data_IF_085311665013
#
_entry.id   IF_085311665013
#
_cell.length_a   1.000
_cell.length_b   1.000
_cell.length_c   1.000
_cell.angle_alpha   90.00
_cell.angle_beta   90.00
_cell.angle_gamma   90.00
#
_symmetry.space_group_name_H-M   'P 1'
#
loop_
_entity.id
_entity.type
_entity.pdbx_description
1 polymer ?
#
# COMPACT_ATOMS: atom_id res chain seq x y z
N UNK A 1 7.94 19.83 -6.02
CA UNK A 1 7.21 18.88 -4.55
C UNK A 1 6.29 20.48 -4.31
N UNK A 2 4.81 20.22 -4.70
CA UNK A 2 4.18 21.03 -4.12
C UNK A 2 3.84 21.03 -2.81
N UNK A 3 4.73 20.39 -1.92
CA UNK A 3 4.55 20.12 -0.68
C UNK A 3 5.83 20.86 0.05
N UNK A 4 7.10 21.13 -0.96
CA UNK A 4 8.43 21.13 -0.18
C UNK A 4 8.29 23.41 0.44
N UNK A 5 8.32 23.11 1.77
CA UNK A 5 8.01 24.46 2.06
C UNK A 5 9.51 25.31 1.96
N UNK A 6 10.46 24.48 1.62
CA UNK A 6 11.85 25.26 1.64
C UNK A 6 12.15 25.82 0.05
N UNK A 7 11.15 25.79 -0.90
CA UNK A 7 11.20 25.78 -2.11
C UNK A 7 11.91 24.84 -3.14
N UNK A 8 12.31 25.02 -4.32
CA UNK A 8 13.00 24.26 -5.40
C UNK A 8 12.00 23.41 -6.10
N UNK A 9 12.85 22.61 -7.13
CA UNK A 9 12.56 21.79 -7.93
C UNK A 9 11.62 20.19 -7.22
N UNK A 10 10.95 19.40 -7.91
CA UNK A 10 10.63 18.43 -7.52
C UNK A 10 10.41 17.43 -8.71
N UNK A 11 10.32 16.22 -8.73
CA UNK A 11 9.65 15.47 -10.32
C UNK A 11 8.29 15.78 -10.13
N UNK A 12 7.58 16.46 -9.84
CA UNK A 12 6.09 17.04 -10.03
C UNK A 12 6.23 18.52 -10.43
N UNK A 13 6.96 19.17 -9.91
CA UNK A 13 6.82 20.63 -10.12
C UNK A 13 7.78 21.29 -10.19
N UNK A 14 7.77 22.13 -10.92
CA UNK A 14 9.04 23.34 -10.74
C UNK A 14 9.28 24.15 -9.42
N UNK A 15 9.90 25.11 -9.01
CA UNK A 15 10.06 26.48 -8.26
C UNK A 15 8.69 27.81 -8.42
N UNK A 16 8.32 27.38 -9.68
CA UNK A 16 7.33 28.11 -10.36
C UNK A 16 6.18 27.90 -10.23
N UNK A 17 5.68 26.79 -9.89
CA UNK A 17 4.31 25.17 -9.58
C UNK A 17 4.27 24.85 -10.74
N UNK A 18 4.77 25.03 -11.99
CA UNK A 18 4.35 24.35 -13.13
C UNK A 18 5.00 22.39 -13.53
N UNK A 19 4.14 22.00 -13.99
CA UNK A 19 4.78 20.32 -14.37
C UNK A 19 5.55 20.64 -15.12
N UNK A 20 5.67 21.75 -16.11
CA UNK A 20 6.89 21.31 -17.50
C UNK A 20 8.27 21.78 -16.70
N UNK A 21 8.41 22.57 -15.92
CA UNK A 21 9.13 23.16 -15.11
C UNK A 21 10.13 22.21 -13.79
N UNK A 22 9.07 20.98 -13.91
CA UNK A 22 9.40 20.22 -12.47
C UNK A 22 11.23 19.49 -12.95
N UNK A 23 12.17 19.22 -12.12
CA UNK A 23 13.17 18.21 -12.33
C UNK A 23 12.79 16.81 -12.52
N UNK A 24 14.33 16.80 -13.88
CA UNK A 24 14.08 15.16 -14.14
C UNK A 24 14.97 14.34 -12.77
N UNK A 25 15.60 14.83 -12.16
CA UNK A 25 16.07 14.85 -11.60
C UNK A 25 16.30 15.24 -9.82
N UNK A 26 16.16 14.68 -8.87
CA UNK A 26 16.18 15.05 -7.56
C UNK A 26 16.98 14.16 -6.59
N UNK A 27 18.02 15.01 -5.54
CA UNK A 27 18.78 14.12 -4.27
C UNK A 27 18.20 13.74 -3.34
N UNK A 28 18.67 12.97 -2.36
CA UNK A 28 18.13 12.55 -1.38
C UNK A 28 18.70 13.87 -0.62
N UNK A 29 20.01 14.40 -0.75
CA UNK A 29 20.52 15.42 0.19
C UNK A 29 20.10 16.46 -0.37
N UNK A 30 18.46 16.48 0.74
CA UNK A 30 17.59 17.57 0.63
C UNK A 30 16.62 17.95 1.80
N UNK A 31 15.90 18.70 2.58
CA UNK A 31 15.55 18.52 3.60
C UNK A 31 14.07 18.09 3.42
N UNK A 32 13.70 17.20 4.35
CA UNK A 32 12.33 16.45 4.74
C UNK A 32 11.70 17.46 4.29
N UNK A 33 10.34 17.56 3.86
CA UNK A 33 9.08 18.22 4.19
C UNK A 33 8.38 18.52 5.11
N UNK A 34 7.67 19.43 5.88
CA UNK A 34 7.39 19.86 7.28
C UNK A 34 7.78 19.65 8.40
N UNK A 35 7.50 19.04 9.36
CA UNK A 35 8.85 18.48 10.48
C UNK A 35 9.74 17.27 10.02
N UNK A 36 10.07 16.82 9.02
CA UNK A 36 11.07 15.70 8.76
C UNK A 36 10.70 14.75 8.95
N UNK A 37 9.51 14.01 9.43
CA UNK A 37 8.97 12.56 10.10
C UNK A 37 7.64 12.73 9.90
N UNK A 38 7.19 13.57 9.26
CA UNK A 38 5.42 13.43 9.20
C UNK A 38 5.18 12.13 8.58
N UNK A 39 5.75 11.81 7.18
CA UNK A 39 5.28 10.31 6.39
C UNK A 39 5.16 9.10 7.52
N UNK A 40 6.48 8.96 8.13
CA UNK A 40 6.69 8.18 9.48
C UNK A 40 5.65 7.63 10.12
N UNK A 41 5.48 9.01 10.51
CA UNK A 41 4.52 8.81 12.06
C UNK A 41 3.28 9.00 11.67
N UNK A 42 2.82 9.13 10.44
CA UNK A 42 1.37 8.96 10.31
C UNK A 42 1.14 8.03 9.29
N UNK A 43 2.05 7.65 8.67
CA UNK A 43 1.68 6.40 7.28
C UNK A 43 2.29 4.62 8.04
N UNK A 44 3.54 4.58 9.02
CA UNK A 44 4.06 3.55 9.53
C UNK A 44 4.11 3.35 10.75
N UNK A 45 3.93 4.65 11.92
CA UNK A 45 4.50 3.94 12.78
C UNK A 45 3.02 3.94 13.59
N UNK A 46 2.13 4.08 13.26
CA UNK A 46 1.03 3.34 14.25
C UNK A 46 1.20 1.60 13.74
N UNK A 47 1.13 1.57 12.34
CA UNK A 47 1.51 -0.03 12.16
C UNK A 47 2.76 -0.69 12.98
N UNK A 48 3.63 -0.20 13.00
CA UNK A 48 4.91 -0.39 13.73
C UNK A 48 5.26 -0.66 15.44
N UNK A 49 3.83 0.23 15.94
CA UNK A 49 3.30 0.11 17.21
C UNK A 49 3.01 -1.22 17.81
N UNK A 50 1.94 -1.87 16.69
CA UNK A 50 1.58 -2.92 16.58
C UNK A 50 2.00 -4.03 16.79
N UNK A 51 2.74 -3.77 15.48
CA UNK A 51 3.74 -4.57 14.96
C UNK A 51 4.52 -5.43 16.38
N UNK A 52 5.39 -4.52 16.90
CA UNK A 52 6.17 -4.20 18.55
C UNK A 52 5.17 -5.00 19.77
N UNK A 53 4.64 -4.65 19.82
CA UNK A 53 3.66 -4.95 20.72
C UNK A 53 2.60 -6.24 20.36
N UNK A 54 2.57 -6.61 19.26
CA UNK A 54 2.28 -7.99 19.02
C UNK A 54 3.45 -9.12 18.99
N UNK A 55 4.80 -8.54 19.17
CA UNK A 55 6.17 -9.02 19.66
C UNK A 55 6.32 -9.89 18.63
N UNK A 56 6.28 -9.65 17.21
CA UNK A 56 7.23 -9.34 15.82
C UNK A 56 8.14 -9.90 16.06
N UNK A 57 8.99 -10.56 15.83
CA UNK A 57 10.41 -10.62 14.92
C UNK A 57 10.66 -9.69 13.96
N UNK A 58 11.25 -8.48 14.16
CA UNK A 58 11.05 -7.23 12.84
C UNK A 58 12.47 -6.65 12.39
N UNK A 59 12.59 -7.04 11.52
CA UNK A 59 13.91 -6.32 10.59
C UNK A 59 12.99 -4.64 10.05
N UNK A 60 14.11 -3.48 10.11
CA UNK A 60 13.27 -3.03 9.44
C UNK A 60 14.62 -2.23 8.27
N UNK A 61 13.61 -2.42 7.34
CA UNK A 61 14.77 -2.07 6.09
C UNK A 61 14.33 -0.83 5.75
N UNK A 62 15.32 0.04 4.19
CA UNK A 62 14.56 0.95 3.64
C UNK A 62 14.96 0.58 2.26
N UNK A 63 14.42 1.11 1.57
CA UNK A 63 13.83 1.08 -0.20
C UNK A 63 15.07 0.85 -0.73
N UNK A 64 16.05 1.92 -0.28
CA UNK A 64 17.51 1.50 -0.90
C UNK A 64 18.43 0.34 -0.86
N UNK A 65 17.66 -0.15 0.57
CA UNK A 65 18.22 -1.48 0.54
C UNK A 65 17.18 -3.06 -0.08
N UNK A 66 16.44 -2.43 -0.30
CA UNK A 66 15.43 -3.40 -1.06
C UNK A 66 15.70 -3.32 -3.08
N UNK A 67 16.51 -1.94 -3.14
CA UNK A 67 16.71 -1.98 -4.68
C UNK A 67 18.39 -2.51 -5.16
N UNK A 68 19.20 -2.44 -3.43
CA UNK A 68 20.29 -2.58 -3.74
C UNK A 68 20.89 -4.10 -3.96
N UNK A 69 19.85 -4.97 -2.87
CA UNK A 69 20.30 -6.10 -2.28
C UNK A 69 19.44 -7.36 -2.70
N UNK A 70 19.52 -8.25 -3.77
CA UNK A 70 18.62 -8.79 -4.05
C UNK A 70 18.93 -10.21 -3.14
N UNK A 71 19.20 -10.13 -2.37
CA UNK A 71 19.36 -11.21 -0.63
C UNK A 71 17.69 -10.70 0.14
N UNK A 72 17.61 -9.56 0.45
CA UNK A 72 17.26 -8.68 1.40
C UNK A 72 15.98 -9.52 2.25
N UNK A 73 15.37 -10.36 1.37
CA UNK A 73 14.37 -11.05 1.60
C UNK A 73 14.73 -12.69 2.11
N UNK A 74 16.20 -12.75 2.04
CA UNK A 74 15.68 -14.61 1.85
C UNK A 74 16.09 -14.82 3.57
N UNK A 75 16.01 -14.28 4.72
CA UNK A 75 15.42 -14.80 5.54
C UNK A 75 14.22 -14.54 6.03
N UNK A 76 13.26 -14.00 5.59
CA UNK A 76 12.20 -13.16 5.51
C UNK A 76 11.06 -14.04 5.37
N UNK A 77 10.40 -13.93 6.63
CA UNK A 77 8.73 -14.95 6.46
C UNK A 77 7.40 -14.42 5.73
N UNK A 78 7.30 -12.70 6.07
CA UNK A 78 6.60 -11.53 5.25
C UNK A 78 7.39 -10.60 5.59
N UNK A 79 7.07 -9.70 4.43
CA UNK A 79 6.93 -8.37 3.78
C UNK A 79 5.74 -7.33 4.23
N UNK A 80 5.99 -6.83 5.27
CA UNK A 80 4.75 -5.75 5.80
C UNK A 80 5.14 -4.10 4.91
N UNK A 81 4.30 -3.79 4.22
CA UNK A 81 4.57 -2.23 3.90
C UNK A 81 2.99 -1.35 4.47
N UNK A 82 4.16 -0.74 4.87
CA UNK A 82 2.88 0.61 5.81
C UNK A 82 2.70 2.08 4.92
N UNK A 83 1.59 2.42 4.81
CA UNK A 83 1.51 3.30 4.21
C UNK A 83 1.82 3.78 2.61
N UNK A 84 2.55 4.90 2.06
CA UNK A 84 2.39 5.32 0.73
C UNK A 84 3.52 4.57 0.17
N UNK A 85 3.73 3.39 -0.31
CA UNK A 85 4.72 2.81 -1.01
C UNK A 85 4.61 2.99 -3.00
N UNK A 86 4.54 4.36 -3.35
CA UNK A 86 4.24 4.34 -4.80
C UNK A 86 5.73 4.30 -5.50
N UNK A 87 6.26 4.38 -4.93
CA UNK A 87 7.95 4.75 -6.24
C UNK A 87 8.72 3.37 -5.92
N UNK A 88 8.60 2.32 -6.96
CA UNK A 88 9.67 1.18 -6.77
C UNK A 88 10.52 1.58 -8.06
N UNK A 89 11.66 1.35 -7.91
CA UNK A 89 12.31 0.60 -9.26
C UNK A 89 12.86 -0.58 -9.24
N UNK A 90 12.83 -0.56 -10.49
CA UNK A 90 12.55 -2.22 -11.46
C UNK A 90 13.52 -3.14 -10.24
N UNK A 91 14.32 -3.15 -9.82
CA UNK A 91 14.91 -4.20 -9.05
C UNK A 91 14.31 -3.96 -7.87
N UNK A 92 13.92 -3.41 -7.34
CA UNK A 92 12.99 -3.16 -6.21
C UNK A 92 11.37 -4.13 -6.06
N UNK A 93 10.41 -4.18 -7.47
CA UNK A 93 9.63 -4.66 -7.89
C UNK A 93 10.37 -6.09 -8.19
N UNK A 94 11.48 -6.52 -8.55
CA UNK A 94 11.87 -7.82 -8.80
C UNK A 94 12.17 -8.31 -7.78
N UNK A 95 12.83 -8.01 -6.57
CA UNK A 95 12.45 -8.77 -5.56
C UNK A 95 11.61 -8.76 -5.01
N UNK A 96 10.58 -8.25 -4.69
CA UNK A 96 9.15 -8.36 -4.42
C UNK A 96 8.63 -9.12 -5.24
N UNK A 97 8.56 -9.85 -6.21
CA UNK A 97 8.25 -10.95 -7.32
C UNK A 97 9.20 -12.16 -6.62
N UNK A 98 10.14 -11.82 -6.76
CA UNK A 98 11.07 -13.11 -6.42
C UNK A 98 10.85 -13.76 -4.80
N UNK A 99 10.35 -12.45 -4.03
CA UNK A 99 10.16 -13.22 -2.69
C UNK A 99 8.90 -13.65 -2.76
N UNK A 100 7.72 -13.07 -3.34
CA UNK A 100 6.55 -13.97 -3.62
C UNK A 100 6.74 -15.46 -4.29
N UNK A 101 7.25 -15.54 -5.15
CA UNK A 101 7.69 -16.76 -5.67
C UNK A 101 8.45 -17.83 -4.88
N UNK A 102 8.80 -17.61 -3.88
CA UNK A 102 9.75 -18.12 -3.56
C UNK A 102 9.01 -18.42 -1.40
N UNK A 103 7.66 -18.00 -1.64
CA UNK A 103 6.98 -18.00 -0.44
C UNK A 103 6.75 -17.13 0.81
N UNK A 104 7.27 -16.15 0.25
CA UNK A 104 7.52 -14.64 1.46
C UNK A 104 5.98 -14.12 0.99
N UNK A 105 5.07 -14.01 2.69
CA UNK A 105 4.09 -13.38 2.39
C UNK A 105 4.43 -11.89 1.94
N UNK A 106 3.64 -10.63 1.63
CA UNK A 106 4.05 -10.09 1.23
C UNK A 106 2.13 -8.91 1.40
N UNK A 107 2.27 -8.05 2.33
CA UNK A 107 1.09 -7.77 3.17
C UNK A 107 1.11 -6.17 3.12
N UNK A 108 0.22 -5.67 2.44
CA UNK A 108 0.29 -4.13 1.91
C UNK A 108 -0.80 -3.43 3.23
N UNK A 109 -0.90 -2.27 3.88
CA UNK A 109 -1.05 -1.65 4.75
C UNK A 109 -1.33 -0.04 4.33
N UNK A 110 -1.53 0.09 2.85
CA UNK A 110 -1.50 1.23 2.13
C UNK A 110 -2.45 0.81 0.77
N UNK A 111 -2.38 2.15 -0.14
CA UNK A 111 -3.07 1.94 -1.89
C UNK A 111 -1.89 2.83 -2.44
N UNK A 112 -2.27 2.65 -3.42
CA UNK A 112 -1.05 3.84 -4.69
C UNK A 112 0.40 2.63 -4.43
N UNK A 113 0.57 1.23 -4.36
CA UNK A 113 1.64 0.83 -4.16
C UNK A 113 2.24 0.04 -5.34
N UNK A 114 3.81 0.39 -5.76
CA UNK A 114 4.22 -0.21 -6.85
C UNK A 114 3.85 0.74 -8.11
N UNK A 115 3.39 1.71 -7.85
CA UNK A 115 2.28 2.64 -8.80
C UNK A 115 3.86 2.60 -10.10
N UNK A 116 4.53 3.68 -9.76
CA UNK A 116 5.51 4.25 -10.36
C UNK A 116 7.16 3.71 -10.65
N UNK A 117 7.53 3.60 -11.71
CA UNK A 117 9.27 3.28 -12.06
C UNK A 117 10.17 4.38 -11.19
N UNK A 118 10.78 4.57 -10.85
CA UNK A 118 11.69 5.47 -10.40
C UNK A 118 13.13 4.67 -10.82
N UNK A 119 14.20 5.45 -10.98
CA UNK A 119 15.78 5.32 -10.91
C UNK A 119 16.54 5.60 -9.86
N UNK A 120 16.95 4.31 -9.31
CA UNK A 120 18.29 5.28 -8.21
C UNK A 120 19.80 5.39 -8.29
N UNK A 121 20.62 6.78 -8.25
CA UNK A 121 21.55 6.55 -8.92
C UNK A 121 22.37 7.04 -7.83
N UNK A 122 23.42 6.43 -7.02
CA UNK A 122 23.86 7.08 -5.85
C UNK A 122 23.18 7.78 -4.68
N UNK A 123 22.73 9.06 -4.75
CA UNK A 123 21.70 9.95 -3.48
C UNK A 123 21.20 10.88 -4.39
N UNK A 124 20.40 10.01 -5.92
CA UNK A 124 19.16 10.51 -6.48
C UNK A 124 18.41 9.43 -6.99
N UNK A 125 17.24 10.09 -7.32
CA UNK A 125 16.39 9.49 -7.50
C UNK A 125 15.44 10.47 -8.54
N UNK A 126 15.10 9.59 -10.10
CA UNK A 126 14.87 10.47 -11.39
C UNK A 126 13.67 9.19 -11.54
N UNK A 127 12.89 9.77 -12.92
CA UNK A 127 11.46 8.75 -13.11
C UNK A 127 10.21 8.84 -12.45
N UNK A 128 9.35 8.90 -13.18
CA UNK A 128 8.16 9.08 -12.60
C UNK A 128 6.75 7.96 -13.75
N UNK A 129 7.31 7.00 -14.62
CA UNK A 129 6.37 6.13 -15.54
C UNK A 129 5.74 5.41 -14.79
N UNK A 130 4.66 5.31 -14.99
CA UNK A 130 3.51 4.39 -14.48
C UNK A 130 3.85 2.75 -14.98
N UNK A 131 4.26 1.88 -13.96
CA UNK A 131 4.31 0.44 -14.65
C UNK A 131 3.64 -0.15 -15.43
N UNK A 132 2.41 0.41 -15.61
CA UNK A 132 1.36 -0.24 -16.33
C UNK A 132 1.81 0.15 -17.70
N UNK A 133 2.19 1.60 -18.12
CA UNK A 133 2.43 2.16 -19.29
C UNK A 133 3.48 0.84 -20.20
N UNK A 134 4.45 -0.32 -18.93
CA UNK A 134 5.39 -1.01 -19.98
C UNK A 134 4.50 -2.15 -20.15
N UNK A 135 3.30 -2.28 -19.84
CA UNK A 135 2.84 -3.65 -19.68
C UNK A 135 3.44 -4.79 -18.00
N UNK A 136 3.26 -3.65 -17.30
CA UNK A 136 3.36 -4.75 -15.93
C UNK A 136 2.75 -3.71 -14.63
N UNK A 137 1.38 -3.79 -14.83
CA UNK A 137 0.74 -2.85 -13.83
C UNK A 137 0.49 -4.10 -12.55
N UNK A 138 0.31 -2.75 -11.51
CA UNK A 138 1.00 -3.24 -9.91
C UNK A 138 -0.18 -4.54 -9.65
N UNK A 139 -1.28 -5.16 -9.89
CA UNK A 139 -1.99 -6.17 -9.98
C UNK A 139 -1.45 -6.98 -10.56
N UNK A 140 -0.50 -7.39 -11.32
CA UNK A 140 -0.11 -8.47 -11.62
C UNK A 140 0.79 -9.27 -10.19
N UNK A 141 1.22 -8.06 -9.22
CA UNK A 141 1.62 -8.64 -8.30
C UNK A 141 0.54 -8.63 -6.90
N UNK A 142 0.17 -7.28 -6.66
CA UNK A 142 -0.61 -6.98 -6.05
C UNK A 142 -2.49 -7.70 -5.82
N UNK A 143 -2.40 -8.29 -7.23
CA UNK A 143 -3.96 -8.59 -7.00
C UNK A 143 -4.35 -7.53 -7.66
N UNK A 144 -4.43 -6.21 -7.09
CA UNK A 144 -5.05 -4.50 -7.23
C UNK A 144 -4.17 -3.96 -7.36
N UNK A 145 -5.01 -2.44 -8.03
CA UNK A 145 -3.86 -1.49 -8.94
C UNK A 145 -4.50 -0.19 -8.09
N UNK A 146 -4.21 0.93 -7.89
CA UNK A 146 -4.35 2.42 -7.92
C UNK A 146 -5.38 2.33 -9.34
N UNK A 147 -6.14 3.65 -8.94
CA UNK A 147 -7.07 4.03 -10.00
C UNK A 147 -7.79 5.60 -9.27
N UNK A 148 -7.83 5.88 -8.42
CA UNK A 148 -8.64 6.89 -7.79
C UNK A 148 -7.44 7.77 -6.56
N UNK A 149 -7.84 9.05 -6.79
CA UNK A 149 -7.27 9.91 -5.94
C UNK A 149 -8.91 10.76 -5.44
N UNK A 150 -7.81 11.27 -4.00
CA UNK A 150 -9.04 12.32 -3.46
C UNK A 150 -10.51 12.00 -2.89
N UNK A 151 -10.69 10.86 -2.60
CA UNK A 151 -12.04 10.48 -2.46
C UNK A 151 -12.07 9.78 -0.81
N UNK A 152 -13.31 9.99 -0.21
CA UNK A 152 -13.12 9.56 1.23
C UNK A 152 -14.64 8.86 1.31
N UNK A 153 -14.80 6.86 1.23
CA UNK A 153 -16.17 6.35 1.24
C UNK A 153 -15.79 5.79 2.22
N UNK A 154 -16.96 4.79 2.62
CA UNK A 154 -17.24 4.05 3.82
C UNK A 154 -16.67 2.76 3.33
N UNK A 155 -15.82 1.42 4.25
CA UNK A 155 -15.55 0.54 3.90
C UNK A 155 -17.04 -0.43 4.03
N UNK A 156 -17.07 -1.36 3.56
CA UNK A 156 -18.11 -2.03 3.64
C UNK A 156 -17.77 -3.70 3.62
N UNK A 157 -17.25 -4.37 4.95
CA UNK A 157 -16.96 -6.02 5.07
C UNK A 157 -17.72 -6.93 3.94
N UNK A 158 -16.87 -8.00 2.97
CA UNK A 158 -17.01 -8.93 2.91
C UNK A 158 -17.40 -10.48 3.69
N UNK A 159 -17.43 -9.79 5.06
CA UNK A 159 -17.82 -11.15 5.88
C UNK A 159 -16.73 -12.17 6.23
N UNK A 160 -15.40 -11.95 5.40
CA UNK A 160 -14.23 -12.83 5.24
C UNK A 160 -13.20 -12.81 6.42
N UNK A 161 -12.21 -13.43 6.26
CA UNK A 161 -11.40 -12.93 7.34
C UNK A 161 -10.43 -12.21 6.28
N UNK A 162 -9.49 -11.19 6.55
CA UNK A 162 -9.50 -11.35 8.34
C UNK A 162 -11.07 -10.21 8.99
N UNK A 163 -11.69 -9.44 8.35
CA UNK A 163 -12.71 -8.74 8.24
C UNK A 163 -13.80 -9.23 9.15
N UNK A 164 -13.92 -10.52 9.30
CA UNK A 164 -14.97 -11.33 9.82
C UNK A 164 -14.67 -10.86 11.60
N UNK A 165 -13.75 -10.83 12.03
CA UNK A 165 -13.44 -10.21 13.24
C UNK A 165 -14.41 -9.02 13.91
N UNK A 166 -14.87 -8.51 12.89
CA UNK A 166 -15.80 -7.07 13.22
C UNK A 166 -17.13 -8.08 13.54
N UNK A 167 -17.57 -8.92 13.05
CA UNK A 167 -19.17 -9.34 12.92
C UNK A 167 -19.60 -8.69 11.44
N UNK A 168 -21.11 -9.48 11.34
CA UNK A 168 -21.80 -9.79 9.89
C UNK A 168 -21.56 -8.06 9.24
N UNK A 169 -22.07 -7.36 8.13
CA UNK A 169 -22.01 -6.44 7.74
C UNK A 169 -21.48 -5.49 8.56
N UNK A 170 -20.37 -5.62 8.67
CA UNK A 170 -19.56 -4.23 9.44
C UNK A 170 -19.07 -3.42 8.29
N UNK A 171 -19.16 -2.13 9.31
CA UNK A 171 -18.61 -0.69 7.80
C UNK A 171 -17.62 0.07 8.76
N UNK A 172 -16.84 0.41 8.35
CA UNK A 172 -15.71 1.36 8.55
C UNK A 172 -15.82 2.49 8.34
N UNK A 173 -16.29 3.80 8.70
CA UNK A 173 -16.28 4.98 8.06
C UNK A 173 -15.45 5.98 7.28
N UNK A 174 -15.13 6.00 6.34
CA UNK A 174 -14.49 6.85 5.46
C UNK A 174 -13.18 6.58 5.03
N UNK A 175 -12.44 5.40 5.14
CA UNK A 175 -11.38 4.96 5.47
C UNK A 175 -11.07 4.51 4.11
N UNK A 176 -11.72 4.04 2.94
CA UNK A 176 -11.26 4.54 1.87
C UNK A 176 -10.72 6.02 1.55
N UNK A 177 -9.71 6.64 1.57
CA UNK A 177 -9.56 7.71 1.30
C UNK A 177 -8.03 7.78 0.96
N UNK A 178 -8.15 9.33 0.45
CA UNK A 178 -7.15 9.90 -0.63
C UNK A 178 -6.57 9.36 -1.99
N UNK A 179 -6.19 7.57 -1.85
CA UNK A 179 -5.79 7.03 -2.75
C UNK A 179 -6.18 6.10 -2.70
N UNK A 180 -7.37 4.91 -3.58
CA UNK A 180 -7.60 3.94 -3.34
C UNK A 180 -7.28 2.78 -4.65
N UNK A 181 -7.29 1.70 -4.01
CA UNK A 181 -7.00 0.66 -5.51
C UNK A 181 -8.49 0.03 -5.55
N UNK A 182 -8.32 -0.88 -6.75
CA UNK A 182 -9.03 -2.01 -7.29
C UNK A 182 -8.68 -3.03 -7.97
N UNK A 183 -9.51 -4.10 -7.82
CA UNK A 183 -9.27 -5.22 -8.94
C UNK A 183 -10.19 -5.75 -9.99
N UNK A 184 -11.10 -4.34 -10.05
CA UNK A 184 -11.94 -4.83 -11.07
C UNK A 184 -11.55 -4.27 -12.50
N UNK A 185 -11.30 -4.75 -13.61
CA UNK A 185 -10.54 -4.49 -14.71
C UNK A 185 -9.45 -4.89 -14.84
N UNK A 186 -8.54 -5.30 -13.76
CA UNK A 186 -7.37 -5.36 -14.04
C UNK A 186 -7.20 -6.38 -14.47
N UNK A 187 -5.28 -6.81 -14.75
CA UNK A 187 -5.08 -7.86 -15.32
C UNK A 187 -4.11 -8.80 -14.03
N UNK A 188 -4.19 -10.26 -13.80
CA UNK A 188 -3.07 -10.66 -12.70
C UNK A 188 -4.21 -11.78 -11.80
N UNK A 189 -3.58 -12.01 -10.58
CA UNK A 189 -3.96 -13.28 -10.28
C UNK A 189 -5.53 -13.14 -9.80
N UNK A 190 -6.32 -13.70 -9.78
CA UNK A 190 -7.50 -13.84 -9.17
C UNK A 190 -7.61 -13.74 -7.83
N UNK A 191 -8.33 -13.15 -6.73
CA UNK A 191 -8.38 -12.37 -6.04
C UNK A 191 -9.82 -12.32 -4.96
N UNK A 192 -9.55 -12.72 -4.08
CA UNK A 192 -10.78 -12.50 -3.05
C UNK A 192 -10.69 -10.91 -2.76
N UNK A 193 -12.30 -11.04 -2.45
CA UNK A 193 -12.38 -9.04 -2.20
C UNK A 193 -12.83 -9.41 -0.78
N UNK A 194 -12.06 -8.44 0.36
CA UNK A 194 -11.67 -9.14 1.35
C UNK A 194 -12.99 -7.98 2.38
N UNK A 195 -12.94 -6.38 1.40
CA UNK A 195 -13.89 -5.30 1.33
C UNK A 195 -13.87 -4.18 0.23
N UNK A 196 -15.08 -3.63 0.66
CA UNK A 196 -15.02 -2.89 -0.82
C UNK A 196 -16.00 -1.61 -0.72
N UNK A 197 -15.51 -0.33 -1.15
CA UNK A 197 -16.47 0.61 -1.23
C UNK A 197 -17.00 1.05 -2.48
N UNK A 198 -18.08 1.52 -2.60
CA UNK A 198 -18.49 2.11 -4.39
C UNK A 198 -18.32 3.25 -4.36
N UNK A 199 -17.53 4.40 -5.47
CA UNK A 199 -16.39 5.15 -5.41
C UNK A 199 -17.76 5.96 -6.15
N UNK A 200 -18.63 5.86 -6.81
CA UNK A 200 -19.76 6.56 -7.96
C UNK A 200 -20.88 5.74 -8.24
N UNK A 201 -22.23 5.86 -7.96
CA UNK A 201 -22.91 5.17 -8.22
C UNK A 201 -23.29 5.25 -9.73
N UNK A 202 -22.94 6.38 -10.04
CA UNK A 202 -23.32 7.03 -11.88
C UNK A 202 -22.42 6.21 -12.76
N UNK A 203 -20.74 5.63 -12.04
CA UNK A 203 -20.01 5.79 -12.67
C UNK A 203 -20.01 3.85 -12.61
N UNK A 204 -20.53 3.14 -13.58
CA UNK A 204 -20.71 1.63 -13.55
C UNK A 204 -18.76 1.23 -13.19
N UNK A 205 -18.82 0.39 -11.96
CA UNK A 205 -17.75 -0.22 -12.07
C UNK A 205 -16.37 0.29 -10.99
N UNK A 206 -16.91 1.41 -10.44
CA UNK A 206 -15.43 1.90 -10.05
C UNK A 206 -16.47 1.86 -8.34
N UNK A 207 -15.14 0.63 -8.22
CA UNK A 207 -15.45 -0.22 -6.56
C UNK A 207 -13.69 -0.36 -6.01
N UNK A 208 -13.70 0.47 -5.13
CA UNK A 208 -12.65 0.75 -4.39
C UNK A 208 -12.53 -0.60 -3.77
N UNK A 209 -11.23 -1.33 -3.16
CA UNK A 209 -11.14 -2.75 -2.74
C UNK A 209 -10.30 -3.01 -1.86
N UNK A 210 -10.08 -3.83 -0.88
CA UNK A 210 -9.24 -4.74 -0.40
C UNK A 210 -9.18 -5.99 -0.98
N UNK A 211 -8.04 -6.16 -1.11
CA UNK A 211 -7.87 -7.56 -1.68
C UNK A 211 -6.95 -8.86 -1.12
N UNK A 212 -7.21 -10.50 -1.23
CA UNK A 212 -6.57 -11.30 -0.86
C UNK A 212 -6.03 -12.15 -1.71
N UNK A 213 -4.81 -12.97 -1.85
CA UNK A 213 -5.18 -14.14 -2.92
C UNK A 213 -3.65 -15.25 -2.30
N UNK A 214 -3.90 -15.89 -3.05
CA UNK A 214 -2.72 -17.27 -2.18
C UNK A 214 -2.15 -17.60 -3.38
N UNK A 215 -0.89 -17.19 -3.65
CA UNK A 215 -0.05 -16.96 -4.53
C UNK A 215 0.33 -19.30 -5.48
N UNK A 216 1.03 -19.43 -6.08
CA UNK A 216 1.12 -20.47 -6.47
C UNK A 216 1.86 -21.19 -5.28
N UNK A 217 3.43 -20.66 -4.86
CA UNK A 217 4.44 -20.53 -4.22
C UNK A 217 3.71 -20.82 -2.54
N UNK A 218 2.33 -20.70 -2.00
CA UNK A 218 1.53 -20.76 -1.06
C UNK A 218 1.74 -19.37 -0.10
N UNK A 219 2.39 -18.35 -0.88
CA UNK A 219 2.40 -17.14 -0.26
C UNK A 219 1.48 -16.42 -0.18
N UNK A 220 1.25 -15.61 0.89
CA UNK A 220 -0.08 -14.80 0.94
C UNK A 220 0.20 -13.41 0.50
N UNK A 221 -0.56 -12.69 -0.13
CA UNK A 221 -0.84 -11.56 -1.22
C UNK A 221 -1.92 -10.96 -0.36
N UNK A 222 -1.83 -9.64 0.54
CA UNK A 222 -2.80 -8.61 0.67
C UNK A 222 -2.41 -7.38 0.49
N UNK A 223 -3.58 -6.55 -0.04
CA UNK A 223 -3.65 -5.30 -0.63
C UNK A 223 -4.61 -4.75 0.68
N UNK A 224 -4.43 -3.56 1.15
CA UNK A 224 -5.75 -2.92 2.40
C UNK A 224 -6.55 -1.19 1.18
N UNK A 225 -5.45 -1.58 -0.15
CA UNK A 225 -5.93 -0.82 -1.59
C UNK A 225 -6.55 0.68 -0.89
N UNK A 226 -5.97 1.20 0.52
CA UNK A 226 -6.20 2.57 1.14
C UNK A 226 -5.23 3.56 1.52
N UNK A 227 -4.66 4.75 1.15
CA UNK A 227 -3.66 5.38 2.15
C UNK A 227 -4.28 5.26 3.82
N UNK A 228 -5.79 5.76 3.56
CA UNK A 228 -6.27 5.58 4.99
C UNK A 228 -6.07 4.64 6.06
N UNK A 229 -5.24 3.34 5.83
CA UNK A 229 -5.57 2.40 6.55
C UNK A 229 -4.37 2.85 8.08
N UNK A 230 -3.26 2.99 7.80
CA UNK A 230 -2.18 3.27 9.08
C UNK A 230 -2.67 4.35 9.56
N UNK A 231 -2.99 5.97 8.86
CA UNK A 231 -2.72 6.93 9.85
C UNK A 231 -4.35 6.94 10.47
N UNK A 232 -5.41 6.41 9.91
CA UNK A 232 -6.31 6.09 10.71
C UNK A 232 -6.41 5.38 12.50
N UNK A 233 -5.63 4.34 12.52
CA UNK A 233 -5.17 3.70 13.55
C UNK A 233 -4.59 4.47 14.96
N UNK A 234 -4.09 6.08 14.46
CA UNK A 234 -3.83 6.96 15.40
C UNK A 234 -4.47 7.84 15.33
N UNK A 235 -5.74 8.40 14.39
CA UNK A 235 -6.17 9.61 13.97
C UNK A 235 -5.59 10.71 13.82
N UNK A 236 -4.30 10.35 12.84
CA UNK A 236 -3.07 11.37 12.59
C UNK A 236 -3.30 11.52 10.95
N UNK A 237 -3.80 11.56 10.23
CA UNK A 237 -3.84 11.43 8.76
C UNK A 237 -3.66 12.83 8.43
N UNK A 238 -2.09 12.79 7.61
CA UNK A 238 -2.35 13.88 6.46
C UNK A 238 -3.80 14.44 5.80
N UNK A 239 -3.52 15.38 5.30
CA UNK A 239 -4.64 15.85 4.05
C UNK A 239 -5.68 16.36 5.30
N UNK A 240 -5.84 16.40 6.42
CA UNK A 240 -6.95 16.72 7.39
C UNK A 240 -8.29 15.51 8.00
N UNK A 241 -8.03 14.26 7.02
CA UNK A 241 -8.67 13.14 7.49
C UNK A 241 -9.02 13.07 9.05
N UNK A 242 -9.91 12.81 9.88
CA UNK A 242 -10.15 12.53 11.47
C UNK A 242 -11.10 10.95 10.88
N UNK A 243 -11.11 9.90 12.04
CA UNK A 243 -11.67 8.97 12.14
C UNK A 243 -12.24 8.87 13.59
N UNK A 244 -13.57 8.33 13.63
CA UNK A 244 -13.88 8.58 14.94
C UNK A 244 -13.53 7.38 15.71
N UNK A 245 -13.43 7.00 16.87
CA UNK A 245 -13.14 6.14 17.77
C UNK A 245 -13.14 4.95 17.41
N UNK A 246 -14.60 4.63 16.83
CA UNK A 246 -15.56 3.23 16.18
C UNK A 246 -14.62 2.84 15.06
N UNK A 247 -13.93 3.76 13.80
CA UNK A 247 -13.24 3.21 12.81
C UNK A 247 -11.70 2.83 13.48
N UNK A 248 -11.19 3.37 14.47
CA UNK A 248 -10.11 3.35 14.80
C UNK A 248 -10.25 2.10 15.54
N UNK A 249 -10.70 1.97 16.23
CA UNK A 249 -10.79 0.36 16.86
C UNK A 249 -11.34 -0.92 15.91
N UNK A 250 -11.99 -0.98 14.97
CA UNK A 250 -12.04 -1.46 13.75
C UNK A 250 -11.35 -2.27 13.27
N UNK A 251 -10.49 -0.66 12.81
CA UNK A 251 -9.03 -0.97 12.01
C UNK A 251 -8.17 -1.64 12.88
N UNK A 252 -7.93 -1.41 14.38
CA UNK A 252 -6.76 -2.10 15.14
C UNK A 252 -7.63 -3.50 15.49
N UNK A 253 -8.40 -3.71 15.12
CA UNK A 253 -8.78 -5.27 15.47
C UNK A 253 -8.92 -6.18 14.19
N UNK A 254 -9.05 -5.77 12.84
CA UNK A 254 -8.69 -5.98 11.72
C UNK A 254 -6.99 -6.05 11.52
N UNK A 255 -6.04 -5.31 11.57
CA UNK A 255 -4.56 -5.40 11.52
C UNK A 255 -4.46 -6.39 12.11
N UNK A 256 -4.75 -6.33 13.99
CA UNK A 256 -4.09 -7.57 14.85
C UNK A 256 -4.31 -8.79 14.40
N UNK A 257 -5.60 -8.66 13.69
CA UNK A 257 -5.85 -10.62 13.00
C UNK A 257 -5.14 -10.54 12.37
N UNK A 258 -4.50 -9.50 11.30
CA UNK A 258 -3.70 -9.78 9.90
C UNK A 258 -2.27 -10.55 10.86
N UNK A 259 -1.78 -9.04 11.33
CA UNK A 259 -0.36 -9.75 12.28
C UNK A 259 -0.22 -10.76 13.11
N UNK A 260 -1.37 -11.45 13.81
CA UNK A 260 -1.61 -12.94 14.38
C UNK A 260 -1.18 -13.90 13.21
N UNK A 261 -2.03 -13.84 11.82
CA UNK A 261 -1.58 -14.44 11.00
C UNK A 261 -0.17 -14.54 10.39
N UNK A 262 0.85 -13.46 10.28
CA UNK A 262 2.12 -13.07 10.32
C UNK A 262 2.81 -13.66 11.19
N UNK A 263 2.47 -14.02 12.22
CA UNK A 263 3.24 -14.17 13.72
C UNK A 263 3.15 -15.55 13.62
N UNK A 264 1.63 -16.52 13.50
CA UNK A 264 1.49 -18.52 13.25
C UNK A 264 1.91 -19.04 11.95
N UNK A 265 2.52 -17.87 10.98
CA UNK A 265 2.60 -18.44 9.73
C UNK A 265 0.99 -19.00 9.00
N UNK A 266 -0.02 -18.95 9.67
CA UNK A 266 -1.11 -19.61 9.41
C UNK A 266 -2.24 -18.31 8.58
N UNK A 267 -1.95 -18.88 7.30
CA UNK A 267 -3.01 -17.77 6.69
C UNK A 267 -4.37 -19.24 5.53
N UNK A 268 -5.06 -17.82 5.75
CA UNK A 268 -6.70 -18.83 5.03
C UNK A 268 -6.30 -18.63 3.64
N UNK A 269 -7.08 -19.74 2.70
CA UNK A 269 -6.58 -20.14 1.45
C UNK A 269 -7.75 -18.85 0.66
N UNK A 270 -7.30 -18.50 -0.19
CA UNK A 270 -7.94 -17.27 -0.52
C UNK A 270 -9.40 -18.10 -1.70
N UNK A 271 -10.53 -17.79 -1.29
CA UNK A 271 -11.70 -17.84 -2.46
C UNK A 271 -12.12 -16.00 -3.58
N UNK A 272 -11.67 -17.18 -4.61
CA UNK A 272 -11.72 -16.27 -5.73
C UNK A 272 -12.54 -15.78 -6.06
N UNK A 273 -13.33 -14.65 -6.07
CA UNK A 273 -14.14 -13.67 -6.03
C UNK A 273 -14.39 -13.00 -7.45
N UNK A 274 -12.83 -12.69 -7.79
CA UNK A 274 -12.48 -12.36 -9.19
C UNK A 274 -11.46 -13.20 -9.92
N UNK A 275 -11.94 -13.77 -10.77
CA UNK A 275 -10.79 -14.46 -11.67
C UNK A 275 -9.38 -13.80 -12.11
N UNK A 276 -8.66 -14.83 -12.64
CA UNK A 276 -7.52 -14.49 -12.88
C UNK A 276 -7.53 -13.87 -14.76
N UNK A 277 -7.01 -12.75 -14.96
CA UNK A 277 -7.00 -12.14 -16.09
C UNK A 277 -5.72 -11.36 -16.73
N UNK A 278 -5.83 -12.54 -18.03
CA UNK A 278 -4.13 -12.13 -19.47
C UNK A 278 -4.24 -11.00 -19.83
#
# INVERSE_FOLDING_TARGET
>A
QSYNQWGGDSLYKGADGNRETAAAVVSFDRPFDGDGSGQFRYMEQPLVTLMEKAGLDINYITDLEVDSNPEVFAQTRSIVLGGHSEYWTRSMRQHFENAVATGVNLIVFGGNTGYAITEIKEREISGRTPYREIGQPESLLLGSQYFALGIRKDLVSSNVWPFSVLGIDAQIKGIYGYEADTAMGTVGPGVQVLARAVISPTEKGFVAMSTYYSAPSGAAVMNMGTNGWVCAMSNRCPWGYTFDLQAQKQIQKVTEAVLKAVKTAKWPVAQIDIPTRS
#
